data_IF_493708161740
#
_entry.id   IF_493708161740
#
_cell.length_a   1.000
_cell.length_b   1.000
_cell.length_c   1.000
_cell.angle_alpha   90.00
_cell.angle_beta   90.00
_cell.angle_gamma   90.00
#
_symmetry.space_group_name_H-M   'P 1'
#
loop_
_entity.id
_entity.type
_entity.pdbx_description
1 polymer ?
#
# COMPACT_ATOMS: atom_id res chain seq x y z
N UNK A 1 46.92 38.53 -24.25
CA UNK A 1 45.81 38.97 -23.52
C UNK A 1 46.45 38.60 -22.01
N UNK A 2 46.55 39.26 -21.09
CA UNK A 2 46.25 38.90 -19.75
C UNK A 2 45.28 38.43 -19.30
N UNK A 3 45.32 37.01 -19.19
CA UNK A 3 43.82 35.96 -18.58
C UNK A 3 43.99 36.80 -17.29
N UNK A 4 42.80 37.19 -16.88
CA UNK A 4 43.08 37.77 -15.34
C UNK A 4 42.28 37.29 -14.20
N UNK A 5 42.70 36.60 -12.76
CA UNK A 5 42.07 35.94 -12.51
C UNK A 5 41.71 36.44 -11.04
N UNK A 6 40.44 36.32 -10.30
CA UNK A 6 40.08 36.67 -9.26
C UNK A 6 40.46 35.85 -8.18
N UNK A 7 40.82 36.22 -6.86
CA UNK A 7 41.28 35.48 -5.32
C UNK A 7 40.03 35.57 -4.63
N UNK A 8 39.14 34.77 -4.28
CA UNK A 8 37.89 34.94 -3.16
C UNK A 8 38.19 33.93 -2.31
N UNK A 9 38.21 34.38 -1.07
CA UNK A 9 38.21 33.90 -0.16
C UNK A 9 39.42 32.20 -0.34
N UNK A 10 40.29 32.66 -0.36
CA UNK A 10 41.83 31.80 -0.63
C UNK A 10 41.87 30.98 -1.69
N UNK A 11 40.64 30.98 -2.36
CA UNK A 11 40.47 30.24 -4.15
C UNK A 11 40.61 30.99 -5.31
N UNK A 12 41.24 30.82 -6.38
CA UNK A 12 41.76 31.04 -7.48
C UNK A 12 40.26 30.86 -8.48
N UNK A 13 39.66 32.12 -9.46
CA UNK A 13 38.58 32.00 -10.41
C UNK A 13 39.30 32.12 -11.55
N UNK A 14 39.06 31.95 -12.73
CA UNK A 14 39.12 32.89 -13.72
C UNK A 14 38.10 33.64 -14.43
N UNK A 15 38.35 34.53 -15.47
CA UNK A 15 37.41 35.16 -15.29
C UNK A 15 36.08 35.13 -16.13
N UNK A 16 35.44 35.43 -15.65
CA UNK A 16 33.68 34.89 -16.53
C UNK A 16 33.00 33.50 -15.19
N UNK A 17 34.04 32.91 -14.31
CA UNK A 17 33.64 32.14 -13.49
C UNK A 17 32.37 32.66 -12.70
N UNK A 18 31.39 31.61 -12.45
CA UNK A 18 30.15 32.04 -11.41
C UNK A 18 30.46 30.99 -10.27
N UNK A 19 30.56 31.49 -9.23
CA UNK A 19 30.74 30.29 -7.83
C UNK A 19 29.82 31.44 -6.38
N UNK A 20 29.46 30.05 -5.75
CA UNK A 20 29.23 30.42 -4.38
C UNK A 20 29.42 31.58 -3.41
N UNK A 21 28.81 32.44 -2.92
CA UNK A 21 29.54 33.50 -1.49
C UNK A 21 29.80 32.96 -0.93
N UNK A 22 29.95 31.78 -0.47
CA UNK A 22 29.96 30.77 0.97
C UNK A 22 29.04 29.87 1.27
N UNK A 23 28.31 29.94 2.00
CA UNK A 23 26.91 29.11 2.25
C UNK A 23 25.78 29.78 1.96
N UNK A 24 25.93 31.08 1.83
CA UNK A 24 24.46 31.78 1.19
C UNK A 24 24.46 31.70 0.03
N UNK A 25 22.62 31.64 -0.28
CA UNK A 25 22.13 31.98 -1.41
C UNK A 25 22.62 32.78 -2.54
N UNK A 26 23.86 33.61 -2.08
CA UNK A 26 24.22 35.15 -3.14
C UNK A 26 25.46 33.85 -4.41
N UNK A 27 25.29 34.32 -4.86
CA UNK A 27 25.88 34.25 -6.16
C UNK A 27 27.33 35.19 -6.89
N UNK A 28 28.66 34.98 -6.70
CA UNK A 28 29.64 35.78 -7.31
C UNK A 28 29.94 35.64 -8.77
N UNK A 29 30.48 36.49 -9.30
CA UNK A 29 31.21 36.35 -10.66
C UNK A 29 32.35 36.99 -10.78
N UNK A 30 33.43 36.21 -11.15
CA UNK A 30 34.67 36.88 -11.57
C UNK A 30 34.86 37.88 -12.64
N UNK A 31 35.38 39.23 -12.92
CA UNK A 31 35.22 40.61 -13.71
C UNK A 31 36.68 40.71 -14.19
N UNK A 32 36.55 40.78 -14.97
CA UNK A 32 37.85 40.94 -16.55
C UNK A 32 38.73 41.81 -15.79
N UNK A 33 38.18 42.91 -14.86
CA UNK A 33 38.79 43.96 -13.70
C UNK A 33 39.94 43.42 -12.92
N UNK A 34 39.66 41.80 -12.60
CA UNK A 34 40.13 40.96 -11.33
C UNK A 34 39.29 40.96 -9.93
N UNK A 35 38.34 42.12 -10.22
CA UNK A 35 37.51 41.73 -8.63
C UNK A 35 36.16 41.16 -9.32
N UNK A 36 36.04 40.80 -7.82
CA UNK A 36 34.64 39.74 -7.53
C UNK A 36 33.43 40.27 -7.58
N UNK A 37 32.66 40.58 -8.11
CA UNK A 37 31.14 40.93 -8.04
C UNK A 37 30.49 39.95 -7.27
N UNK A 38 29.31 40.05 -6.71
CA UNK A 38 28.38 39.25 -5.83
C UNK A 38 27.20 40.04 -5.93
N UNK A 39 25.79 39.02 -5.74
CA UNK A 39 24.48 39.40 -5.51
C UNK A 39 24.87 39.70 -4.11
N UNK A 40 23.68 40.54 -3.65
CA UNK A 40 23.48 40.96 -2.56
C UNK A 40 21.93 40.65 -2.05
N UNK A 41 20.63 39.83 -2.61
CA UNK A 41 20.10 39.04 -2.40
C UNK A 41 19.78 38.26 -1.14
N UNK A 42 18.52 38.84 -0.26
CA UNK A 42 18.24 38.68 1.16
C UNK A 42 17.58 36.80 0.86
N UNK A 43 18.91 36.10 1.16
CA UNK A 43 18.40 34.63 1.69
C UNK A 43 17.23 34.04 2.91
N UNK A 44 15.93 33.98 1.86
CA UNK A 44 14.86 33.47 2.96
C UNK A 44 15.18 32.30 3.15
N UNK A 45 15.58 32.13 4.70
CA UNK A 45 15.65 30.69 5.07
C UNK A 45 14.06 30.30 5.54
N UNK A 46 13.28 29.39 4.39
CA UNK A 46 12.37 29.35 5.53
C UNK A 46 12.68 27.78 6.64
N UNK A 47 11.12 28.58 7.74
CA UNK A 47 11.61 27.40 8.96
C UNK A 47 11.42 25.72 8.42
N UNK A 48 12.01 24.99 9.46
CA UNK A 48 11.55 23.97 8.49
C UNK A 48 10.35 23.78 9.75
N UNK A 49 9.65 22.28 9.66
CA UNK A 49 9.10 21.55 10.06
C UNK A 49 9.23 20.67 11.23
N UNK A 50 9.02 20.83 12.29
CA UNK A 50 9.28 19.31 13.28
C UNK A 50 7.96 18.98 13.55
N UNK A 51 7.93 17.17 13.13
CA UNK A 51 6.57 16.90 13.03
C UNK A 51 7.12 15.19 13.46
N UNK A 52 6.56 14.57 14.81
CA UNK A 52 6.90 13.06 14.89
C UNK A 52 8.46 13.20 15.26
N UNK A 53 8.89 13.86 15.85
CA UNK A 53 10.44 14.20 16.04
C UNK A 53 10.98 13.79 14.87
N UNK A 54 10.88 13.97 13.62
CA UNK A 54 11.59 14.26 12.29
C UNK A 54 11.16 15.91 12.06
N UNK A 55 12.25 16.43 11.47
CA UNK A 55 12.66 17.66 10.61
C UNK A 55 12.39 17.39 9.51
N UNK A 56 11.77 18.35 8.81
CA UNK A 56 10.99 18.72 7.07
C UNK A 56 11.81 19.96 6.95
N UNK A 57 11.77 20.07 5.68
CA UNK A 57 12.41 21.08 4.48
C UNK A 57 10.80 21.59 4.14
N UNK A 58 10.76 22.82 4.12
CA UNK A 58 9.71 23.85 3.90
C UNK A 58 9.34 23.01 2.17
N UNK A 59 7.78 23.20 2.09
CA UNK A 59 7.51 22.73 0.70
C UNK A 59 7.57 21.05 0.42
N UNK A 60 8.25 20.33 1.43
CA UNK A 60 8.24 18.63 1.51
C UNK A 60 7.40 18.55 1.94
N UNK A 61 6.81 17.29 1.13
CA UNK A 61 5.78 15.60 1.45
C UNK A 61 6.13 15.18 2.32
N UNK A 62 5.79 14.70 3.29
CA UNK A 62 5.91 13.27 3.88
C UNK A 62 4.98 12.36 4.67
N UNK A 63 5.22 11.60 4.81
CA UNK A 63 3.95 10.37 5.57
C UNK A 63 3.56 10.82 7.11
N UNK A 64 2.04 11.37 7.22
CA UNK A 64 1.94 11.35 8.65
C UNK A 64 2.54 10.20 9.76
N UNK A 65 2.69 9.17 9.32
CA UNK A 65 2.74 7.76 9.91
C UNK A 65 1.97 6.84 10.26
N UNK A 66 0.53 7.44 10.07
CA UNK A 66 -0.72 6.50 10.12
C UNK A 66 -1.24 5.61 9.18
N UNK A 67 0.01 6.01 7.96
CA UNK A 67 -0.14 4.61 6.92
C UNK A 67 -1.14 5.08 5.80
N UNK A 68 -1.98 6.16 5.86
CA UNK A 68 -2.56 6.41 4.78
C UNK A 68 -3.02 8.28 4.47
N UNK A 69 -2.11 8.61 5.50
CA UNK A 69 -2.49 10.81 5.58
C UNK A 69 -1.05 10.85 5.33
N UNK A 70 -1.00 12.34 4.26
CA UNK A 70 -0.15 13.05 4.06
C UNK A 70 0.52 14.11 4.90
N UNK A 71 1.37 14.55 4.79
CA UNK A 71 1.55 15.87 5.31
C UNK A 71 2.17 16.96 4.58
N UNK A 72 2.24 18.76 4.10
CA UNK A 72 3.35 19.22 3.69
C UNK A 72 3.46 20.32 4.75
N UNK A 73 5.04 20.05 4.45
CA UNK A 73 5.63 21.35 5.19
C UNK A 73 5.63 22.54 4.87
N UNK A 74 4.55 23.66 5.18
CA UNK A 74 4.52 24.94 4.56
C UNK A 74 5.41 25.82 4.75
N UNK A 75 5.46 26.86 3.76
CA UNK A 75 6.91 28.03 4.01
C UNK A 75 7.27 28.73 4.90
N UNK A 76 5.65 28.59 5.94
CA UNK A 76 5.76 28.82 7.33
C UNK A 76 5.96 28.04 8.68
N UNK A 77 6.67 27.05 8.22
CA UNK A 77 7.53 25.98 9.24
C UNK A 77 6.06 25.25 9.75
N UNK A 78 4.98 25.01 9.74
CA UNK A 78 3.88 24.45 9.86
C UNK A 78 3.59 23.33 9.17
N UNK A 79 3.44 21.95 9.66
CA UNK A 79 3.20 21.26 8.91
C UNK A 79 1.35 20.93 8.92
N UNK A 80 0.95 20.76 7.71
CA UNK A 80 -0.25 20.30 7.26
C UNK A 80 -0.52 18.71 6.56
N UNK A 81 -1.38 18.46 7.09
CA UNK A 81 -1.54 16.74 7.27
C UNK A 81 -3.10 16.88 6.38
N UNK A 82 -3.26 15.55 5.48
CA UNK A 82 -4.55 15.32 5.45
C UNK A 82 -5.26 14.72 5.94
N UNK A 83 -6.49 14.08 6.71
CA UNK A 83 -7.27 13.61 7.56
C UNK A 83 -8.33 12.45 6.95
N UNK A 84 -7.77 12.05 6.19
CA UNK A 84 -8.35 10.30 5.96
C UNK A 84 -8.49 9.19 6.64
N UNK A 85 -9.83 8.52 6.80
CA UNK A 85 -10.38 7.85 7.96
C UNK A 85 -9.17 6.53 7.13
N UNK A 86 -8.24 6.48 8.01
CA UNK A 86 -7.27 5.43 7.82
C UNK A 86 -7.88 3.63 7.88
N UNK A 87 -8.41 3.28 6.80
CA UNK A 87 -8.77 1.62 7.38
C UNK A 87 -7.74 1.20 7.42
N UNK A 88 -7.54 -0.71 8.45
CA UNK A 88 -6.36 -1.31 8.34
C UNK A 88 -6.16 -1.89 6.82
N UNK A 89 -5.62 -2.28 6.71
CA UNK A 89 -4.61 -3.22 5.28
C UNK A 89 -5.59 -4.83 5.97
N UNK A 90 -6.27 -4.98 4.70
CA UNK A 90 -6.45 -6.68 4.82
C UNK A 90 -5.32 -7.61 4.90
N UNK A 91 -6.02 -8.79 5.98
CA UNK A 91 -5.14 -9.98 6.19
C UNK A 91 -6.21 -11.48 5.73
N UNK A 92 -5.28 -12.04 4.80
CA UNK A 92 -5.98 -12.87 4.34
C UNK A 92 -4.69 -14.03 4.07
N UNK A 93 -5.36 -15.25 4.57
CA UNK A 93 -4.60 -16.49 4.86
C UNK A 93 -3.30 -15.85 5.17
N UNK A 94 -3.15 -15.15 6.06
CA UNK A 94 -1.90 -14.58 6.99
C UNK A 94 -1.12 -13.83 6.42
N UNK A 95 -1.66 -13.40 5.02
CA UNK A 95 -0.83 -12.57 4.08
C UNK A 95 -1.80 -10.98 4.04
N UNK A 96 -0.82 -9.78 3.95
CA UNK A 96 -1.19 -8.63 4.39
C UNK A 96 -1.28 -8.31 2.80
N UNK A 97 -2.47 -7.36 2.43
CA UNK A 97 -2.77 -6.96 1.75
C UNK A 97 -2.95 -5.12 1.94
N UNK A 98 -3.01 -4.63 0.47
CA UNK A 98 -2.87 -2.67 0.75
C UNK A 98 -4.38 -2.75 0.32
N UNK A 99 -4.85 -1.63 1.02
CA UNK A 99 -6.45 -1.56 0.34
C UNK A 99 -6.18 -0.82 -1.17
N UNK A 100 -7.05 -1.01 -1.62
CA UNK A 100 -7.31 -1.09 -3.49
C UNK A 100 -6.73 -2.37 -4.23
N UNK A 101 -5.88 -3.15 -3.32
CA UNK A 101 -5.05 -4.12 -4.05
C UNK A 101 -6.22 -5.47 -4.35
N UNK A 102 -6.25 -6.20 -5.50
CA UNK A 102 -6.63 -7.48 -5.77
C UNK A 102 -5.67 -8.19 -6.28
N UNK A 103 -6.05 -9.90 -5.90
CA UNK A 103 -4.82 -10.53 -5.87
C UNK A 103 -5.77 -11.64 -5.68
N UNK A 104 -5.08 -12.76 -6.66
CA UNK A 104 -5.68 -14.32 -6.52
C UNK A 104 -6.21 -14.69 -5.51
N UNK A 105 -7.12 -15.68 -5.14
CA UNK A 105 -7.75 -15.91 -4.21
C UNK A 105 -6.66 -17.27 -3.74
N UNK A 106 -6.10 -18.03 -4.85
CA UNK A 106 -5.28 -18.91 -4.44
C UNK A 106 -5.95 -20.43 -4.22
N UNK A 107 -7.17 -20.22 -4.93
CA UNK A 107 -7.93 -21.34 -4.81
C UNK A 107 -8.24 -22.30 -6.14
N UNK A 108 -7.00 -21.73 -7.23
CA UNK A 108 -6.82 -22.54 -8.87
C UNK A 108 -8.40 -22.46 -9.33
N UNK A 109 -9.04 -22.03 -8.88
CA UNK A 109 -10.70 -21.78 -9.83
C UNK A 109 -10.32 -20.25 -10.22
N UNK A 110 -9.55 -19.33 -10.54
CA UNK A 110 -9.66 -18.30 -10.83
C UNK A 110 -10.34 -16.68 -10.27
N UNK A 111 -10.43 -17.23 -9.17
CA UNK A 111 -11.30 -16.48 -7.99
C UNK A 111 -10.09 -15.31 -7.74
N UNK A 112 -10.51 -14.04 -7.54
CA UNK A 112 -9.83 -12.88 -6.74
C UNK A 112 -10.20 -12.29 -5.12
N UNK A 113 -9.70 -11.68 -4.73
CA UNK A 113 -9.61 -11.27 -3.46
C UNK A 113 -9.12 -10.00 -3.93
N UNK A 114 -9.87 -9.06 -3.08
CA UNK A 114 -10.18 -7.10 -3.18
C UNK A 114 -10.31 -7.01 -1.96
N UNK A 115 -9.15 -6.71 -1.64
CA UNK A 115 -8.93 -5.77 -0.09
C UNK A 115 -9.65 -4.27 -0.40
N UNK A 116 -10.90 -3.77 0.19
CA UNK A 116 -11.55 -2.52 -0.25
C UNK A 116 -10.77 -1.76 0.56
N UNK A 117 -11.05 -0.30 -0.27
CA UNK A 117 -10.70 0.85 0.70
C UNK A 117 -11.44 1.01 1.52
N UNK A 118 -12.41 0.62 2.22
CA UNK A 118 -12.97 0.75 3.56
C UNK A 118 -12.01 -0.17 4.42
N UNK A 119 -11.25 -1.15 3.84
CA UNK A 119 -10.37 -2.07 4.67
C UNK A 119 -11.41 -3.69 4.88
N UNK A 120 -12.28 -3.85 4.06
CA UNK A 120 -12.75 -4.78 4.04
C UNK A 120 -12.11 -6.13 2.85
N UNK A 121 -12.15 -7.54 3.16
CA UNK A 121 -12.28 -8.38 2.06
C UNK A 121 -13.06 -9.27 1.62
N UNK A 122 -13.37 -8.31 0.27
CA UNK A 122 -13.80 -9.50 -0.48
C UNK A 122 -13.47 -10.26 -1.90
N UNK A 123 -13.83 -11.41 -1.74
CA UNK A 123 -13.78 -12.48 -2.79
C UNK A 123 -14.86 -13.32 -3.50
N UNK A 124 -14.85 -13.08 -4.83
CA UNK A 124 -15.40 -13.85 -5.94
C UNK A 124 -15.25 -15.18 -5.39
N UNK A 125 -16.51 -15.87 -6.01
CA UNK A 125 -16.91 -17.25 -5.51
C UNK A 125 -17.34 -17.71 -6.74
N UNK A 126 -16.54 -18.02 -7.68
CA UNK A 126 -16.78 -19.51 -8.72
C UNK A 126 -16.48 -20.55 -8.57
N UNK A 127 -17.36 -21.66 -9.00
CA UNK A 127 -17.20 -23.11 -8.68
C UNK A 127 -17.14 -23.84 -9.76
N UNK A 128 -17.24 -23.23 -10.65
CA UNK A 128 -17.39 -23.91 -12.23
C UNK A 128 -16.41 -24.84 -12.72
N UNK A 129 -15.41 -24.83 -12.07
CA UNK A 129 -13.87 -25.01 -12.31
C UNK A 129 -13.58 -26.44 -11.55
N UNK A 130 -13.63 -26.53 -10.25
CA UNK A 130 -14.06 -27.67 -9.31
C UNK A 130 -14.69 -29.02 -9.56
N UNK A 131 -14.01 -30.26 -9.00
CA UNK A 131 -14.49 -31.19 -9.61
C UNK A 131 -16.04 -31.45 -9.08
N UNK A 132 -16.82 -32.12 -9.65
CA UNK A 132 -18.10 -32.37 -8.95
C UNK A 132 -17.77 -33.69 -8.21
N UNK A 133 -18.99 -34.13 -7.62
CA UNK A 133 -18.86 -35.59 -6.62
C UNK A 133 -19.67 -36.24 -6.92
N UNK A 134 -19.65 -37.16 -7.20
CA UNK A 134 -20.88 -38.12 -7.25
C UNK A 134 -21.01 -39.09 -6.32
N UNK A 135 -22.26 -39.40 -5.86
CA UNK A 135 -22.72 -40.54 -4.69
C UNK A 135 -24.16 -40.94 -5.07
N UNK A 136 -24.00 -42.05 -4.76
CA UNK A 136 -25.00 -43.21 -5.45
C UNK A 136 -25.22 -43.13 -6.30
N UNK A 137 -24.62 -42.86 -7.50
CA UNK A 137 -24.83 -42.92 -9.02
C UNK A 137 -25.51 -41.25 -8.92
N UNK A 138 -25.62 -40.37 -8.72
CA UNK A 138 -26.03 -39.10 -8.74
C UNK A 138 -24.67 -38.25 -8.65
N UNK A 139 -24.69 -36.77 -9.77
CA UNK A 139 -23.62 -35.77 -9.24
C UNK A 139 -24.39 -34.90 -8.77
N UNK A 140 -23.47 -34.34 -8.10
CA UNK A 140 -23.68 -32.85 -7.16
C UNK A 140 -22.67 -31.93 -7.21
N UNK A 141 -22.90 -30.98 -7.98
CA UNK A 141 -22.38 -29.58 -8.13
C UNK A 141 -21.12 -29.38 -7.15
N UNK A 142 -19.73 -29.09 -7.11
CA UNK A 142 -19.15 -28.28 -6.03
C UNK A 142 -19.47 -26.95 -5.20
N UNK A 143 -19.69 -27.32 -3.55
CA UNK A 143 -20.44 -26.75 -2.69
C UNK A 143 -22.34 -26.84 -2.73
N UNK A 144 -22.79 -27.73 -3.38
CA UNK A 144 -23.86 -28.58 -3.20
C UNK A 144 -24.65 -29.34 -2.11
N UNK A 145 -25.59 -29.06 -1.63
CA UNK A 145 -25.61 -29.78 -0.39
C UNK A 145 -26.77 -31.22 -0.81
N UNK A 146 -26.81 -32.11 -0.14
CA UNK A 146 -27.31 -32.93 -0.50
C UNK A 146 -27.66 -33.76 1.01
N UNK A 147 -28.47 -34.77 1.00
CA UNK A 147 -28.84 -35.83 1.87
C UNK A 147 -28.35 -36.56 1.52
N UNK A 148 -27.64 -37.66 2.46
CA UNK A 148 -27.25 -39.12 2.66
C UNK A 148 -28.31 -39.63 2.01
N UNK A 149 -28.10 -41.08 1.67
CA UNK A 149 -28.75 -42.28 1.59
C UNK A 149 -30.04 -42.87 2.62
N UNK A 150 -29.20 -42.44 4.23
CA UNK A 150 -30.28 -42.94 5.01
C UNK A 150 -31.22 -41.79 5.68
N UNK A 151 -31.20 -40.28 5.10
CA UNK A 151 -31.79 -39.24 4.99
C UNK A 151 -31.25 -38.73 6.34
N UNK A 152 -30.41 -39.11 7.18
CA UNK A 152 -30.40 -38.23 8.53
C UNK A 152 -28.92 -37.36 8.39
N UNK A 153 -28.21 -37.62 7.25
CA UNK A 153 -26.96 -36.25 7.21
C UNK A 153 -26.87 -35.70 6.05
N UNK A 154 -26.61 -34.26 5.93
CA UNK A 154 -26.67 -33.53 5.34
C UNK A 154 -25.08 -33.50 5.02
N UNK A 155 -24.72 -33.64 3.80
CA UNK A 155 -23.51 -33.84 2.69
C UNK A 155 -23.59 -32.57 1.93
N UNK A 156 -22.12 -32.18 2.08
CA UNK A 156 -21.85 -31.19 1.20
C UNK A 156 -20.51 -31.12 0.01
N UNK A 157 -20.90 -31.25 -1.70
CA UNK A 157 -19.87 -31.57 -2.05
C UNK A 157 -18.76 -31.19 -1.97
N UNK A 158 -17.65 -31.39 -2.02
CA UNK A 158 -16.26 -30.74 -2.07
C UNK A 158 -15.38 -30.57 -3.20
N UNK A 159 -14.62 -29.51 -2.99
CA UNK A 159 -13.79 -28.64 -4.10
C UNK A 159 -12.82 -29.93 -5.08
N UNK A 160 -12.09 -31.16 -4.51
CA UNK A 160 -11.80 -31.61 -4.66
C UNK A 160 -12.39 -33.30 -5.22
N UNK A 161 -13.76 -32.67 -5.34
CA UNK A 161 -14.85 -33.89 -5.71
C UNK A 161 -15.25 -35.02 -4.79
N UNK A 162 -15.07 -34.84 -3.23
CA UNK A 162 -15.59 -35.58 -2.42
C UNK A 162 -16.46 -34.90 -1.74
N UNK A 163 -17.19 -35.65 -0.89
CA UNK A 163 -18.15 -34.89 0.21
C UNK A 163 -17.88 -34.86 1.71
N UNK A 164 -18.47 -34.10 2.90
CA UNK A 164 -18.46 -34.28 3.60
C UNK A 164 -19.69 -34.03 4.37
N UNK A 165 -19.77 -35.36 5.23
CA UNK A 165 -21.47 -35.42 6.13
C UNK A 165 -21.28 -34.99 7.49
N UNK A 166 -22.26 -34.28 7.79
CA UNK A 166 -22.45 -34.32 9.17
C UNK A 166 -22.74 -35.27 10.09
N UNK A 167 -22.08 -34.86 11.15
CA UNK A 167 -21.93 -36.48 12.35
C UNK A 167 -23.86 -36.68 12.64
N UNK A 168 -24.21 -36.50 12.06
CA UNK A 168 -25.74 -37.03 12.87
C UNK A 168 -26.36 -38.21 12.35
N UNK A 169 -27.26 -39.23 13.10
CA UNK A 169 -27.39 -40.41 12.90
C UNK A 169 -28.41 -40.72 12.84
N UNK A 170 -29.44 -41.45 12.12
CA UNK A 170 -30.69 -41.69 12.37
C UNK A 170 -30.30 -42.74 13.56
N UNK A 171 -31.65 -42.04 15.05
CA UNK A 171 -32.03 -42.63 15.90
C UNK A 171 -32.90 -43.65 15.42
N UNK A 172 -32.80 -44.88 15.82
CA UNK A 172 -33.36 -45.71 15.36
C UNK A 172 -34.07 -46.50 16.73
N UNK A 173 -35.12 -45.72 16.97
CA UNK A 173 -36.03 -46.99 17.63
C UNK A 173 -37.11 -47.88 16.93
N UNK A 174 -37.43 -49.01 17.74
CA UNK A 174 -37.59 -50.05 17.11
C UNK A 174 -38.61 -50.51 16.53
N UNK A 175 -39.20 -49.18 16.05
CA UNK A 175 -40.44 -49.46 14.48
C UNK A 175 -40.68 -48.97 13.67
N UNK A 176 -39.65 -47.11 13.89
CA UNK A 176 -39.46 -46.05 12.54
C UNK A 176 -38.45 -45.18 12.74
N UNK A 177 -38.11 -44.88 11.38
CA UNK A 177 -36.89 -43.41 10.92
C UNK A 177 -37.94 -42.19 11.81
N UNK A 178 -37.27 -41.48 13.17
CA UNK A 178 -37.81 -40.52 13.97
C UNK A 178 -36.75 -39.51 12.40
N UNK A 179 -37.68 -38.66 12.30
CA UNK A 179 -37.26 -37.43 11.44
C UNK A 179 -36.80 -36.33 12.42
#
# INVERSE_FOLDING_TARGET
MVDSTCTYLGRTYKTADRFPKGESCNMCTCRESGKVDCTTITCYQFPKCRYNGLVYEAGSRFPSGDGCNECICTTLGVPQCTKFKCYPDCTYNGLKYKKGQTFPKGDNCNNYCTCTVTGKMECTQNTSCFTDCVYNGQTYSTGQEFQSSDGCRLCQCTADGSYTCSENYCLRDSNNLLK
#
